data_IF_926923347330
#
_entry.id   IF_926923347330
#
_cell.length_a   1.000
_cell.length_b   1.000
_cell.length_c   1.000
_cell.angle_alpha   90.00
_cell.angle_beta   90.00
_cell.angle_gamma   90.00
#
_symmetry.space_group_name_H-M   'P 1'
#
loop_
_entity.id
_entity.type
_entity.pdbx_description
1 polymer ?
#
# COMPACT_ATOMS: atom_id res chain seq x y z
N UNK A 1 -10.86 -1.25 7.52
CA UNK A 1 -10.38 -1.58 6.38
C UNK A 1 -10.71 -3.19 5.96
N UNK A 2 -11.27 -3.76 6.52
CA UNK A 2 -11.50 -5.23 6.50
C UNK A 2 -13.32 -5.37 6.60
N UNK A 3 -14.13 -4.89 6.87
CA UNK A 3 -15.13 -4.99 7.00
C UNK A 3 -16.38 -4.70 5.49
N UNK A 4 -16.25 -5.96 4.99
CA UNK A 4 -17.45 -6.02 3.62
C UNK A 4 -16.19 -5.27 2.47
N UNK A 5 -16.06 -4.17 2.46
CA UNK A 5 -15.65 -3.42 1.08
C UNK A 5 -14.66 -4.65 0.29
N UNK A 6 -13.47 -4.75 0.80
CA UNK A 6 -13.03 -6.09 0.28
C UNK A 6 -13.63 -6.68 -0.67
N UNK A 7 -14.71 -7.30 -1.16
CA UNK A 7 -15.36 -7.87 -1.27
C UNK A 7 -16.12 -7.31 -2.77
N UNK A 8 -16.67 -6.17 -2.29
CA UNK A 8 -17.52 -5.42 -2.88
C UNK A 8 -17.12 -4.35 -3.53
N UNK A 9 -16.34 -3.29 -2.92
CA UNK A 9 -15.53 -2.46 -3.40
C UNK A 9 -14.67 -2.57 -4.89
N UNK A 10 -14.42 -1.44 -5.51
CA UNK A 10 -13.82 -1.23 -7.06
C UNK A 10 -12.46 -1.53 -6.68
N UNK A 11 -11.69 -1.92 -8.05
CA UNK A 11 -9.98 -1.54 -7.67
C UNK A 11 -9.79 0.05 -7.16
N UNK A 12 -10.45 0.83 -7.77
CA UNK A 12 -10.39 1.96 -7.83
C UNK A 12 -10.23 2.80 -5.98
N UNK A 13 -11.40 2.26 -5.52
CA UNK A 13 -11.81 1.96 -4.06
C UNK A 13 -11.09 1.96 -3.12
N UNK A 14 -10.21 0.36 -3.70
CA UNK A 14 -9.27 -0.52 -3.30
C UNK A 14 -7.95 0.51 -3.20
N UNK A 15 -7.50 1.22 -3.73
CA UNK A 15 -6.23 1.62 -4.45
C UNK A 15 -6.12 3.18 -3.42
N UNK A 16 -6.98 3.69 -3.35
CA UNK A 16 -7.33 4.94 -2.71
C UNK A 16 -7.41 4.98 -1.31
N UNK A 17 -7.96 3.39 -0.82
CA UNK A 17 -7.91 3.24 0.53
C UNK A 17 -6.33 2.86 1.03
N UNK A 18 -5.95 2.30 -0.14
CA UNK A 18 -3.93 1.93 0.24
C UNK A 18 -3.48 2.94 0.04
N UNK A 19 -3.67 4.18 -0.90
CA UNK A 19 -3.26 5.43 -0.83
C UNK A 19 -3.53 6.11 0.45
N UNK A 20 -4.48 6.40 0.81
CA UNK A 20 -4.70 7.05 2.10
C UNK A 20 -3.74 6.95 4.03
N UNK A 21 -3.57 5.33 3.39
CA UNK A 21 -2.90 4.40 4.58
C UNK A 21 -1.62 5.03 4.54
N UNK A 22 -0.84 4.80 3.60
CA UNK A 22 0.66 5.30 3.28
C UNK A 22 0.57 7.18 3.98
N UNK A 23 0.17 8.11 3.14
CA UNK A 23 -0.17 9.27 3.37
C UNK A 23 -0.56 9.55 4.73
N UNK A 24 -1.51 8.91 5.13
CA UNK A 24 -1.86 9.30 6.95
C UNK A 24 -0.54 8.62 7.21
N UNK A 25 0.20 7.49 7.32
CA UNK A 25 1.61 7.53 8.29
C UNK A 25 2.43 8.27 7.49
N UNK A 26 2.52 8.96 6.53
CA UNK A 26 3.87 9.76 6.29
C UNK A 26 3.53 11.70 6.93
N UNK A 27 1.83 11.47 7.17
CA UNK A 27 1.36 12.56 7.80
C UNK A 27 2.03 12.66 9.57
N UNK A 28 2.19 11.81 9.98
CA UNK A 28 2.40 11.96 11.27
C UNK A 28 3.55 12.43 11.35
N UNK A 29 4.67 12.27 10.71
CA UNK A 29 6.10 12.59 10.79
C UNK A 29 6.15 14.03 10.39
N UNK A 30 5.05 14.47 10.24
CA UNK A 30 5.20 16.01 10.66
C UNK A 30 6.31 17.15 9.59
N UNK A 31 6.57 16.17 8.61
CA UNK A 31 8.06 16.90 7.33
C UNK A 31 7.21 16.89 6.49
N UNK A 32 7.21 18.22 5.61
CA UNK A 32 6.31 18.34 4.83
C UNK A 32 7.02 18.16 3.54
N UNK A 33 8.39 18.01 3.25
CA UNK A 33 9.10 17.03 2.39
C UNK A 33 8.77 15.66 1.85
N UNK A 34 8.70 14.54 2.87
CA UNK A 34 7.95 13.30 3.12
C UNK A 34 6.50 13.11 2.55
N UNK A 35 6.07 14.48 3.18
CA UNK A 35 4.16 14.42 2.61
C UNK A 35 3.96 14.86 1.49
N UNK A 36 4.58 15.77 0.58
CA UNK A 36 5.18 16.25 -0.76
C UNK A 36 5.50 14.54 -1.75
N UNK A 37 6.25 14.60 -1.10
CA UNK A 37 6.88 13.39 -1.53
C UNK A 37 6.13 11.29 -2.00
N UNK A 38 5.62 11.46 -0.68
CA UNK A 38 4.51 10.55 -0.95
C UNK A 38 3.61 10.66 -2.11
N UNK A 39 2.90 11.80 -2.17
CA UNK A 39 2.02 12.75 -2.81
C UNK A 39 2.16 12.07 -4.18
N UNK A 40 3.70 12.43 -4.49
CA UNK A 40 3.97 12.18 -6.20
C UNK A 40 4.27 11.26 -6.48
N UNK A 41 4.88 10.58 -5.02
CA UNK A 41 5.11 8.66 -5.87
C UNK A 41 3.68 8.23 -5.91
N UNK A 42 2.17 8.42 -5.06
CA UNK A 42 1.05 7.66 -5.23
C UNK A 42 0.82 8.16 -6.54
N UNK A 43 1.07 9.21 -6.86
CA UNK A 43 0.67 9.79 -8.47
C UNK A 43 0.70 8.65 -9.38
N UNK A 44 2.40 8.85 -9.64
CA UNK A 44 2.93 7.58 -10.24
C UNK A 44 2.32 6.54 -9.94
N UNK A 45 2.24 5.58 -9.18
CA UNK A 45 1.72 4.40 -8.61
C UNK A 45 0.26 4.12 -9.26
N UNK A 46 -0.27 4.57 -9.50
CA UNK A 46 -1.82 4.92 -10.19
C UNK A 46 -1.67 3.82 -11.13
N UNK A 47 -1.33 3.93 -12.14
CA UNK A 47 -1.45 3.09 -13.52
C UNK A 47 -1.05 1.50 -13.31
N UNK A 48 0.24 1.43 -12.26
CA UNK A 48 0.84 0.23 -12.12
C UNK A 48 -0.50 -0.84 -11.03
N UNK A 49 -0.99 0.10 -10.12
CA UNK A 49 -1.78 -0.19 -8.95
C UNK A 49 -3.31 -0.57 -9.91
N UNK A 50 -3.71 -0.60 -10.81
CA UNK A 50 -4.93 -0.45 -11.74
C UNK A 50 -4.46 -2.23 -12.05
N UNK A 51 -3.50 -2.27 -12.71
CA UNK A 51 -3.03 -3.25 -13.75
C UNK A 51 -2.50 -4.57 -12.38
N UNK A 52 -1.99 -4.52 -11.32
CA UNK A 52 -1.81 -5.06 -10.15
C UNK A 52 -2.65 -5.62 -9.16
N UNK A 53 -4.39 -4.97 -9.64
CA UNK A 53 -5.35 -4.73 -8.66
C UNK A 53 -6.51 -5.99 -9.28
N UNK A 54 -5.96 -6.56 -10.92
CA UNK A 54 -6.64 -8.04 -11.08
C UNK A 54 -6.71 -9.27 -10.23
N UNK A 55 -5.75 -9.54 -9.49
CA UNK A 55 -5.52 -10.28 -8.65
C UNK A 55 -6.05 -9.88 -7.11
N UNK A 56 -7.22 -9.66 -7.04
CA UNK A 56 -8.26 -9.60 -5.40
C UNK A 56 -7.81 -10.57 -4.59
N UNK A 57 -7.24 -11.50 -4.59
CA UNK A 57 -6.39 -12.19 -3.34
C UNK A 57 -5.30 -11.70 -2.93
N UNK A 58 -4.73 -10.88 -3.47
CA UNK A 58 -3.64 -9.78 -3.52
C UNK A 58 -4.12 -8.38 -2.47
N UNK A 59 -4.79 -8.46 -2.97
CA UNK A 59 -5.14 -7.33 -2.02
C UNK A 59 -5.89 -7.33 -0.84
N UNK A 60 -6.18 -8.19 -0.36
CA UNK A 60 -6.60 -9.37 0.87
C UNK A 60 -5.56 -8.64 1.64
N UNK A 61 -4.22 -9.95 1.35
CA UNK A 61 -2.81 -9.71 1.66
C UNK A 61 -2.19 -8.31 2.81
N UNK A 62 -2.31 -7.59 1.54
CA UNK A 62 -1.87 -6.24 1.81
C UNK A 62 -3.26 -5.26 2.67
N UNK A 63 -4.25 -5.49 2.66
CA UNK A 63 -4.63 -4.90 4.19
C UNK A 63 -4.25 -5.35 5.10
N UNK A 64 -4.23 -6.98 4.84
CA UNK A 64 -4.08 -7.89 6.56
C UNK A 64 -2.57 -6.71 6.78
N UNK A 65 -1.36 -6.76 6.44
CA UNK A 65 -0.47 -6.10 6.73
C UNK A 65 -0.37 -4.87 7.03
N UNK A 66 -1.36 -3.65 6.31
CA UNK A 66 -1.28 -2.77 6.61
C UNK A 66 -1.89 -2.54 8.13
N UNK A 67 -3.16 -3.65 8.29
CA UNK A 67 -3.67 -3.79 9.68
C UNK A 67 -2.82 -3.95 10.74
N UNK A 68 -1.64 -4.90 10.36
CA UNK A 68 -0.72 -4.99 11.29
C UNK A 68 0.25 -4.12 11.47
N UNK A 69 1.02 -3.20 10.75
CA UNK A 69 1.69 -2.27 10.83
C UNK A 69 0.58 -1.42 11.81
N UNK A 70 -0.49 -1.13 11.60
CA UNK A 70 -1.54 -0.22 12.47
C UNK A 70 -1.48 -1.08 13.85
N UNK A 71 -1.91 -1.71 14.24
CA UNK A 71 -1.39 -2.68 15.55
C UNK A 71 -0.27 -2.74 16.29
N UNK A 72 0.80 -2.52 15.56
CA UNK A 72 2.40 -2.16 15.57
C UNK A 72 2.43 -0.78 16.39
N UNK A 73 1.75 -0.03 15.65
CA UNK A 73 1.96 1.41 15.94
C UNK A 73 1.11 1.68 17.16
N UNK A 74 -0.21 1.23 16.89
CA UNK A 74 -1.08 2.06 18.28
C UNK A 74 0.10 1.24 19.57
N UNK A 75 0.58 0.31 19.57
CA UNK A 75 1.75 -0.56 20.65
C UNK A 75 3.16 0.09 20.76
N UNK A 76 2.97 1.20 20.48
CA UNK A 76 4.27 1.93 19.87
C UNK A 76 5.42 1.31 19.72
N UNK A 77 5.22 0.22 18.74
CA UNK A 77 6.45 -0.94 18.15
C UNK A 77 7.27 -0.26 16.70
N UNK A 78 7.57 0.66 16.90
CA UNK A 78 7.96 1.18 16.08
C UNK A 78 8.51 0.70 14.91
N UNK A 79 9.80 0.03 15.19
CA UNK A 79 10.82 -0.81 14.68
C UNK A 79 10.56 -1.96 14.33
N UNK A 80 9.35 -2.62 14.48
CA UNK A 80 9.27 -3.77 14.03
C UNK A 80 7.55 -3.23 13.11
N UNK A 81 6.89 -2.32 13.46
CA UNK A 81 6.04 -1.25 11.87
C UNK A 81 7.25 -1.16 11.07
N UNK A 82 8.12 -0.73 11.39
CA UNK A 82 8.94 -0.31 10.08
C UNK A 82 9.56 -1.80 8.93
N UNK A 83 10.06 -2.77 9.98
CA UNK A 83 10.03 -3.92 9.52
C UNK A 83 9.09 -4.20 8.68
N UNK A 84 7.94 -4.55 8.83
CA UNK A 84 6.83 -4.86 8.27
C UNK A 84 6.24 -4.48 7.06
N UNK A 85 6.53 -2.84 7.35
CA UNK A 85 6.29 -2.19 6.46
C UNK A 85 7.03 -2.17 5.31
N UNK A 86 8.59 -2.41 5.72
CA UNK A 86 9.93 -2.51 4.41
C UNK A 86 9.67 -4.12 3.48
N UNK A 87 9.00 -4.91 4.38
CA UNK A 87 8.49 -6.49 4.11
C UNK A 87 7.41 -5.99 2.82
N UNK A 88 6.24 -5.54 3.23
CA UNK A 88 5.20 -5.12 2.20
C UNK A 88 6.11 -4.33 1.16
N UNK A 89 6.27 -3.61 1.34
CA UNK A 89 7.17 -3.07 0.05
C UNK A 89 7.87 -3.92 -1.01
N UNK A 90 8.86 -4.45 -0.28
CA UNK A 90 9.70 -5.48 -0.98
C UNK A 90 8.37 -6.73 -2.26
N UNK A 91 8.04 -7.07 -1.42
CA UNK A 91 6.55 -7.81 -2.21
C UNK A 91 5.82 -7.47 -2.86
N UNK A 92 5.52 -5.96 -3.12
CA UNK A 92 4.76 -5.22 -3.55
C UNK A 92 6.07 -4.91 -5.52
N UNK A 93 6.87 -4.57 -4.97
CA UNK A 93 8.25 -4.77 -5.71
C UNK A 93 8.37 -5.86 -6.46
N UNK A 94 8.62 -7.22 -5.82
CA UNK A 94 9.13 -8.08 -6.70
C UNK A 94 7.68 -8.52 -8.16
N UNK A 95 6.43 -8.05 -7.03
CA UNK A 95 5.93 -8.26 -8.14
C UNK A 95 5.37 -7.57 -9.48
N UNK A 96 5.56 -6.47 -9.02
CA UNK A 96 5.69 -5.30 -10.35
C UNK A 96 6.66 -5.83 -11.35
N UNK A 97 8.12 -5.73 -10.77
CA UNK A 97 9.00 -6.80 -11.73
C UNK A 97 8.65 -8.02 -12.58
N UNK A 98 7.78 -9.09 -11.36
CA UNK A 98 6.68 -10.17 -12.46
C UNK A 98 6.08 -9.30 -14.03
N UNK A 99 5.19 -8.60 -13.39
CA UNK A 99 4.31 -7.35 -14.33
C UNK A 99 5.38 -6.93 -15.52
N UNK A 100 6.18 -6.72 -15.30
CA UNK A 100 7.27 -6.08 -16.53
C UNK A 100 7.65 -7.12 -17.47
N UNK A 101 7.12 -8.65 -16.93
CA UNK A 101 7.36 -9.24 -18.87
C UNK A 101 6.29 -9.13 -19.54
N UNK A 102 5.10 -8.36 -18.72
CA UNK A 102 3.60 -8.13 -19.51
C UNK A 102 3.59 -6.69 -20.25
N UNK A 103 4.74 -6.31 -19.83
CA UNK A 103 5.28 -4.90 -20.31
C UNK A 103 5.77 -4.76 -21.44
N UNK A 104 5.89 -5.99 -22.23
CA UNK A 104 6.89 -6.41 -23.15
C UNK A 104 6.04 -6.18 -24.75
N UNK A 105 6.09 -4.79 -25.92
CA UNK A 105 4.80 -4.76 -26.71
C UNK A 105 4.85 -6.37 -27.28
#
# INVERSE_FOLDING_TARGET
MLQGGIETDTADQLHDRGVRFHESLVEASGNSFFIDTIKRVNRVRRLLSYRSMQDRQRYTEHCKQHLNVLDLLEKERNEEASEELRAHLRHTLDALSNISNILKP
#
